data_IF_442496187347
#
_entry.id   IF_442496187347
#
_cell.length_a   1.000
_cell.length_b   1.000
_cell.length_c   1.000
_cell.angle_alpha   90.00
_cell.angle_beta   90.00
_cell.angle_gamma   90.00
#
_symmetry.space_group_name_H-M   'P 1'
#
loop_
_entity.id
_entity.type
_entity.pdbx_description
1 polymer ?
#
# COMPACT_ATOMS: atom_id res chain seq x y z
N UNK A 1 -1.58 11.28 -34.31
CA UNK A 1 -1.77 10.96 -32.67
C UNK A 1 -2.98 11.27 -32.31
N UNK A 2 -3.86 10.93 -31.50
CA UNK A 2 -5.36 11.50 -31.09
C UNK A 2 -4.15 12.44 -30.24
N UNK A 3 -5.10 13.81 -29.51
CA UNK A 3 -4.79 14.76 -28.12
C UNK A 3 -5.46 13.78 -27.23
N UNK A 4 -4.01 13.88 -26.36
CA UNK A 4 -4.66 13.69 -24.48
C UNK A 4 -5.16 14.91 -24.31
N UNK A 5 -6.31 14.45 -23.44
CA UNK A 5 -7.13 15.15 -22.87
C UNK A 5 -6.76 15.05 -21.18
N UNK A 6 -6.44 14.22 -20.35
CA UNK A 6 -7.41 13.28 -19.12
C UNK A 6 -5.93 12.68 -18.95
N UNK A 7 -4.62 13.12 -17.70
CA UNK A 7 -4.49 12.13 -16.70
C UNK A 7 -4.79 11.78 -15.56
N UNK A 8 -4.62 10.44 -15.17
CA UNK A 8 -5.17 10.07 -14.23
C UNK A 8 -3.66 9.49 -13.50
N UNK A 9 -3.25 9.73 -12.24
CA UNK A 9 -1.90 9.30 -11.13
C UNK A 9 -2.77 8.10 -10.55
N UNK A 10 -2.07 7.17 -10.66
CA UNK A 10 -2.36 6.46 -9.19
C UNK A 10 -1.39 6.73 -8.00
N UNK A 11 -1.21 6.15 -6.69
CA UNK A 11 -1.25 6.56 -5.39
C UNK A 11 0.13 5.62 -5.38
N UNK A 12 -0.14 4.86 -4.69
CA UNK A 12 1.14 3.60 -4.29
C UNK A 12 1.90 3.05 -5.32
N UNK A 13 3.54 3.41 -5.32
CA UNK A 13 4.22 3.34 -6.16
C UNK A 13 4.49 4.21 -7.22
N UNK A 14 3.45 5.49 -7.39
CA UNK A 14 3.15 6.36 -8.09
C UNK A 14 3.48 8.10 -7.69
N UNK A 15 2.44 8.79 -7.04
CA UNK A 15 3.22 9.70 -6.38
C UNK A 15 3.49 9.36 -4.81
N UNK A 16 3.06 8.61 -4.23
CA UNK A 16 3.90 8.00 -2.57
C UNK A 16 4.13 6.68 -2.70
N UNK A 17 5.78 6.55 -1.90
CA UNK A 17 6.36 5.50 -1.88
C UNK A 17 5.50 4.28 -1.09
N UNK A 18 5.36 3.32 -1.51
CA UNK A 18 4.69 2.13 -0.15
C UNK A 18 5.08 1.02 -0.57
N UNK A 19 5.74 0.80 0.58
CA UNK A 19 6.40 -0.57 1.30
C UNK A 19 6.20 -1.04 2.14
N UNK A 20 6.01 -1.98 2.39
CA UNK A 20 5.81 -2.91 3.79
C UNK A 20 6.87 -2.94 4.87
N UNK A 21 8.23 -3.54 3.74
CA UNK A 21 9.49 -3.45 4.24
C UNK A 21 9.63 -2.42 5.23
N UNK A 22 9.39 -1.15 4.74
CA UNK A 22 9.61 0.41 6.06
C UNK A 22 9.06 0.12 7.11
N UNK A 23 7.90 -1.11 7.51
CA UNK A 23 7.29 -0.91 8.87
C UNK A 23 8.02 -2.38 9.46
N UNK A 24 8.36 -3.40 8.29
CA UNK A 24 8.71 -4.56 9.33
C UNK A 24 10.43 -5.05 9.02
N UNK A 25 11.37 -3.95 8.37
CA UNK A 25 12.48 -4.00 8.40
C UNK A 25 12.64 -3.38 10.39
N UNK A 26 11.77 -3.12 11.04
CA UNK A 26 11.81 -2.66 12.20
C UNK A 26 11.10 -3.88 13.49
N UNK A 27 11.00 -4.42 12.81
CA UNK A 27 9.46 -5.63 13.43
C UNK A 27 10.58 -7.23 13.61
N UNK A 28 10.84 -7.06 12.73
CA UNK A 28 12.20 -8.92 12.22
C UNK A 28 13.42 -8.47 12.82
N UNK A 29 13.82 -9.18 13.28
CA UNK A 29 15.25 -9.26 13.94
C UNK A 29 15.83 -9.70 12.89
N UNK A 30 15.29 -10.83 12.07
CA UNK A 30 15.71 -11.61 10.58
C UNK A 30 15.40 -11.35 9.66
N UNK A 31 15.87 -11.03 8.39
CA UNK A 31 15.79 -10.56 7.49
C UNK A 31 14.97 -11.77 6.64
N UNK A 32 15.33 -12.88 6.70
CA UNK A 32 15.11 -13.73 5.87
C UNK A 32 13.35 -14.10 6.64
N UNK A 33 12.76 -14.59 8.05
CA UNK A 33 11.59 -14.53 8.53
C UNK A 33 10.90 -13.12 8.10
N UNK A 34 10.98 -12.02 7.83
CA UNK A 34 10.77 -11.15 7.21
C UNK A 34 10.05 -11.11 6.38
N UNK A 35 11.29 -11.66 5.48
CA UNK A 35 10.93 -11.58 3.98
C UNK A 35 9.98 -13.40 3.65
N UNK A 36 10.22 -14.36 4.75
CA UNK A 36 8.78 -15.27 4.77
C UNK A 36 7.44 -14.44 5.23
N UNK A 37 7.32 -13.95 6.12
CA UNK A 37 6.30 -13.48 6.51
C UNK A 37 5.89 -12.49 5.19
N UNK A 38 6.06 -11.52 4.48
CA UNK A 38 5.57 -10.79 3.28
C UNK A 38 5.52 -11.66 1.88
N UNK A 39 6.10 -12.72 1.91
CA UNK A 39 6.20 -13.57 0.71
C UNK A 39 4.85 -14.83 0.89
N UNK A 40 4.76 -14.90 1.99
CA UNK A 40 3.75 -15.93 2.89
C UNK A 40 2.56 -15.87 3.26
N UNK A 41 2.84 -14.97 4.02
CA UNK A 41 1.72 -14.54 5.30
C UNK A 41 0.84 -13.49 5.10
N UNK A 42 1.49 -12.13 5.11
CA UNK A 42 1.02 -10.87 4.56
C UNK A 42 1.46 -10.48 2.62
N UNK A 43 0.59 -11.64 2.06
CA UNK A 43 1.15 -11.49 0.83
C UNK A 43 0.43 -10.67 0.02
N UNK A 44 0.96 -10.00 -1.18
CA UNK A 44 0.61 -8.82 -2.18
C UNK A 44 -0.88 -9.49 -2.66
N UNK A 45 -1.25 -10.48 -3.25
CA UNK A 45 -2.29 -10.96 -3.16
C UNK A 45 -3.46 -10.68 -2.25
N UNK A 46 -3.09 -11.04 -1.12
CA UNK A 46 -3.72 -11.18 0.17
C UNK A 46 -4.22 -9.68 0.50
N UNK A 47 -3.61 -7.98 0.03
CA UNK A 47 -3.42 -6.80 0.74
C UNK A 47 -4.73 -6.61 -0.71
N UNK A 48 -4.60 -7.14 -2.48
CA UNK A 48 -5.32 -6.82 -3.35
C UNK A 48 -6.73 -7.26 -3.07
N UNK A 49 -6.87 -8.08 -1.96
CA UNK A 49 -8.40 -8.17 -1.54
C UNK A 49 -9.26 -7.24 -0.90
N UNK A 50 -8.31 -6.67 0.10
CA UNK A 50 -8.60 -5.31 0.98
C UNK A 50 -8.91 -3.87 -0.11
N UNK A 51 -8.10 -4.25 -1.32
CA UNK A 51 -7.98 -2.96 -2.35
C UNK A 51 -9.33 -3.11 -2.85
N UNK A 52 -10.02 -4.39 -2.82
CA UNK A 52 -11.05 -4.59 -3.80
C UNK A 52 -12.34 -4.59 -2.77
N UNK A 53 -11.83 -3.81 -1.61
CA UNK A 53 -13.05 -3.63 -0.39
C UNK A 53 -13.90 -4.97 0.26
N UNK A 54 -12.43 -5.60 0.22
CA UNK A 54 -12.53 -6.73 1.61
C UNK A 54 -12.10 -6.02 3.09
N UNK A 55 -13.43 -5.58 4.00
CA UNK A 55 -12.81 -4.74 5.28
C UNK A 55 -11.31 -5.30 6.26
N UNK A 56 -10.61 -4.65 6.49
CA UNK A 56 -9.28 -4.99 7.04
C UNK A 56 -9.64 -5.35 7.99
N UNK A 57 -10.41 -5.41 8.88
CA UNK A 57 -10.24 -6.31 10.36
C UNK A 57 -10.74 -7.44 10.37
N UNK A 58 -11.65 -8.15 9.28
CA UNK A 58 -12.33 -8.92 8.98
C UNK A 58 -10.90 -10.14 8.01
N UNK A 59 -9.90 -9.32 7.23
CA UNK A 59 -8.78 -10.00 6.91
C UNK A 59 -8.09 -10.45 8.00
N UNK A 60 -8.14 -9.23 8.58
CA UNK A 60 -6.71 -9.11 9.63
C UNK A 60 -7.25 -10.51 10.50
N UNK A 61 -8.15 -10.71 11.09
CA UNK A 61 -8.78 -11.80 12.07
C UNK A 61 -9.17 -13.19 11.16
N UNK A 62 -9.14 -13.33 10.03
CA UNK A 62 -8.91 -14.56 9.18
C UNK A 62 -7.44 -15.09 9.30
N UNK A 63 -6.61 -13.98 9.01
CA UNK A 63 -5.40 -14.34 8.77
C UNK A 63 -4.22 -14.93 10.11
N UNK A 64 -4.75 -13.89 11.16
CA UNK A 64 -4.32 -14.36 12.69
C UNK A 64 -4.85 -15.91 12.87
N UNK A 65 -6.02 -16.47 12.35
CA UNK A 65 -6.43 -17.79 12.51
C UNK A 65 -5.60 -18.44 11.92
N UNK A 66 -4.97 -18.41 10.15
CA UNK A 66 -4.28 -19.53 9.70
C UNK A 66 -3.11 -19.44 9.89
N UNK A 67 -2.62 -18.24 10.54
CA UNK A 67 -1.15 -17.63 11.16
C UNK A 67 -0.91 -17.64 12.67
N UNK A 68 -1.57 -18.03 13.93
CA UNK A 68 -1.37 -18.04 14.86
C UNK A 68 0.20 -17.57 15.37
N UNK A 69 1.34 -18.39 14.70
CA UNK A 69 2.70 -17.35 15.32
C UNK A 69 3.11 -16.25 15.01
N UNK A 70 2.32 -15.62 13.89
CA UNK A 70 2.47 -14.01 13.42
C UNK A 70 1.34 -13.41 13.84
N UNK A 71 0.56 -13.27 15.17
CA UNK A 71 -0.53 -12.65 15.11
C UNK A 71 -0.32 -11.41 15.46
N UNK A 72 0.51 -10.70 16.20
CA UNK A 72 0.66 -9.69 16.06
C UNK A 72 1.12 -9.12 15.30
N UNK A 73 1.87 -9.14 14.32
CA UNK A 73 2.72 -9.16 13.25
C UNK A 73 1.79 -8.73 11.95
N UNK A 74 0.94 -9.47 12.15
CA UNK A 74 -0.69 -9.26 11.23
C UNK A 74 -1.31 -7.81 11.64
N UNK A 75 -1.56 -8.22 12.91
CA UNK A 75 -2.41 -7.13 13.36
C UNK A 75 -1.65 -5.60 12.72
N UNK A 76 -0.59 -5.49 13.36
CA UNK A 76 0.13 -4.50 12.47
C UNK A 76 0.67 -4.20 11.27
N UNK A 77 -0.04 -4.71 9.95
CA UNK A 77 -0.02 -4.51 8.83
C UNK A 77 -0.85 -3.49 8.55
N UNK A 78 -2.31 -3.39 8.42
CA UNK A 78 -3.34 -2.61 8.94
C UNK A 78 -3.33 -1.64 10.08
N UNK A 79 -3.07 -1.96 11.31
CA UNK A 79 -2.89 -1.09 12.59
C UNK A 79 -2.09 0.22 12.46
N UNK A 80 -0.44 -0.42 11.73
CA UNK A 80 0.30 0.70 11.64
C UNK A 80 0.96 0.51 9.86
N UNK A 81 0.17 0.96 9.08
CA UNK A 81 -0.46 0.94 7.70
C UNK A 81 0.61 2.24 7.57
N UNK A 82 0.66 3.38 8.04
CA UNK A 82 1.22 4.57 7.53
C UNK A 82 2.81 4.53 7.77
N UNK A 83 3.18 3.60 8.63
CA UNK A 83 4.76 3.73 8.65
C UNK A 83 5.20 2.71 7.39
N UNK A 84 4.37 2.01 6.33
CA UNK A 84 4.97 1.68 5.16
C UNK A 84 4.66 2.23 4.41
N UNK A 85 4.36 4.31 4.40
CA UNK A 85 4.50 4.99 3.73
C UNK A 85 5.87 5.79 4.01
N UNK A 86 6.91 5.49 2.40
CA UNK A 86 7.96 6.33 2.64
C UNK A 86 7.81 7.61 2.14
N UNK A 87 6.90 8.09 2.21
CA UNK A 87 6.53 9.58 1.07
C UNK A 87 6.13 9.67 -0.13
N UNK A 88 6.47 11.25 -0.22
CA UNK A 88 6.47 11.96 -1.56
C UNK A 88 7.13 10.92 -2.72
N UNK A 89 6.87 10.74 -3.78
CA UNK A 89 7.57 10.59 -4.76
C UNK A 89 7.85 12.09 -5.45
N UNK A 90 8.77 12.60 -5.29
CA UNK A 90 8.84 14.26 -5.50
C UNK A 90 8.93 14.42 -7.15
N UNK A 91 9.66 13.77 -7.58
CA UNK A 91 9.66 13.66 -9.10
C UNK A 91 8.64 13.22 -9.89
N UNK A 92 7.42 12.62 -9.46
CA UNK A 92 6.23 12.22 -9.92
C UNK A 92 5.12 13.29 -9.49
N UNK A 93 4.79 13.33 -8.47
CA UNK A 93 4.20 14.49 -7.60
C UNK A 93 4.22 16.01 -8.37
N UNK A 94 5.63 16.82 -8.63
CA UNK A 94 5.96 17.72 -9.25
C UNK A 94 4.74 18.00 -10.45
N UNK A 95 4.70 16.72 -11.51
CA UNK A 95 4.42 16.53 -12.59
C UNK A 95 2.87 17.09 -12.54
N UNK A 96 1.99 16.65 -11.37
CA UNK A 96 1.00 16.81 -10.83
C UNK A 96 0.39 18.28 -11.44
N UNK A 97 1.07 18.96 -10.84
CA UNK A 97 1.45 20.56 -10.51
C UNK A 97 1.18 21.14 -12.31
N UNK A 98 2.41 20.34 -12.98
CA UNK A 98 2.92 20.94 -14.35
C UNK A 98 2.12 20.57 -15.54
N UNK A 99 1.62 19.27 -15.43
CA UNK A 99 0.64 18.83 -16.04
C UNK A 99 -0.84 19.59 -16.02
N UNK A 100 -1.47 19.66 -14.66
CA UNK A 100 -2.77 20.43 -14.61
C UNK A 100 -3.01 21.76 -15.58
N UNK A 101 -1.84 22.27 -15.86
CA UNK A 101 -2.58 23.38 -16.48
C UNK A 101 -2.80 23.21 -17.58
N UNK A 102 -2.37 22.02 -18.72
CA UNK A 102 -2.99 21.84 -19.68
C UNK A 102 -3.65 20.29 -19.90
N UNK A 103 -3.82 19.82 -18.90
CA UNK A 103 -4.75 18.43 -19.15
C UNK A 103 -5.84 18.18 -17.98
N UNK A 104 -6.58 18.06 -18.12
CA UNK A 104 -7.60 17.50 -16.82
C UNK A 104 -6.93 15.99 -16.41
N UNK A 105 -6.63 16.42 -14.56
CA UNK A 105 -5.78 15.65 -13.91
C UNK A 105 -6.93 14.92 -12.76
N UNK A 106 -6.52 13.77 -12.66
CA UNK A 106 -7.33 13.15 -11.80
C UNK A 106 -6.59 11.89 -10.60
N UNK A 107 -6.81 11.58 -9.80
CA UNK A 107 -6.17 10.49 -8.75
C UNK A 107 -6.95 9.69 -8.89
N UNK A 108 -6.83 8.30 -8.89
CA UNK A 108 -7.15 7.21 -8.88
C UNK A 108 -6.50 5.93 -8.34
N UNK A 109 -6.77 5.25 -7.07
CA UNK A 109 -6.18 4.19 -6.25
C UNK A 109 -6.97 3.37 -6.09
N UNK A 110 -6.27 2.23 -6.17
CA UNK A 110 -6.94 1.10 -5.32
C UNK A 110 -7.07 0.59 -3.91
N UNK A 111 -6.06 1.80 -3.24
CA UNK A 111 -5.67 1.51 -1.67
C UNK A 111 -7.27 1.73 -1.10
N UNK A 112 -7.27 0.48 -0.15
CA UNK A 112 -8.61 0.52 0.73
C UNK A 112 -9.11 1.56 1.57
N UNK A 113 -10.23 2.09 0.78
CA UNK A 113 -10.71 3.40 2.02
C UNK A 113 -10.52 3.21 3.51
N UNK A 114 -10.13 2.16 3.48
CA UNK A 114 -9.68 1.88 5.27
C UNK A 114 -8.57 2.70 5.67
N UNK A 115 -7.42 2.44 4.44
CA UNK A 115 -6.10 2.67 4.83
C UNK A 115 -5.56 4.42 3.86
N UNK A 116 -6.99 5.23 3.64
CA UNK A 116 -6.19 6.54 3.36
C UNK A 116 -6.76 7.53 4.67
N UNK A 117 -5.81 8.00 5.10
CA UNK A 117 -5.89 9.00 6.01
C UNK A 117 -6.53 9.74 6.14
#
# INVERSE_FOLDING_TARGET
MEQIKNIVFDFGGVLIDWNPVYLYSKIFEDRAEMEYFLNNVCTYPWNVLQDAGRPVALATAEKQQEFPQYKDEIAMYYGRWAEMLGGEISENSRLVKLLSKNYNTYGLTNWSAETIP
#
